data_IF_726245007334
#
_entry.id   IF_726245007334
#
_cell.length_a   1.000
_cell.length_b   1.000
_cell.length_c   1.000
_cell.angle_alpha   90.00
_cell.angle_beta   90.00
_cell.angle_gamma   90.00
#
_symmetry.space_group_name_H-M   'P 1'
#
loop_
_entity.id
_entity.type
_entity.pdbx_description
1 polymer ?
#
# COMPACT_ATOMS: atom_id res chain seq x y z
N UNK A 1 16.98 -24.24 13.57
CA UNK A 1 16.84 -23.55 14.26
C UNK A 1 15.41 -22.90 13.53
N UNK A 2 14.49 -22.55 14.03
CA UNK A 2 13.28 -21.35 13.26
C UNK A 2 13.61 -20.16 13.41
N UNK A 3 13.69 -19.58 11.95
CA UNK A 3 13.96 -17.67 11.60
C UNK A 3 12.36 -17.57 12.24
N UNK A 4 11.95 -17.32 12.81
CA UNK A 4 10.95 -16.76 13.80
C UNK A 4 10.78 -15.35 13.28
N UNK A 5 10.46 -15.31 11.63
CA UNK A 5 9.58 -13.96 11.13
C UNK A 5 9.44 -12.80 12.24
N UNK A 6 10.58 -11.80 12.24
CA UNK A 6 10.40 -10.30 13.45
C UNK A 6 9.23 -10.44 13.85
N UNK A 7 8.19 -10.63 14.44
CA UNK A 7 6.54 -10.70 15.50
C UNK A 7 7.28 -9.42 15.98
N UNK A 8 6.66 -8.58 15.00
CA UNK A 8 6.50 -6.96 15.15
C UNK A 8 5.80 -6.10 14.66
N UNK A 9 5.24 -5.11 15.61
CA UNK A 9 4.19 -4.17 14.84
C UNK A 9 4.41 -3.62 13.39
N UNK A 10 5.93 -3.85 13.21
CA UNK A 10 6.79 -2.97 12.14
C UNK A 10 6.16 -4.02 10.88
N UNK A 11 6.18 -5.25 11.11
CA UNK A 11 6.00 -6.38 10.44
C UNK A 11 4.56 -6.05 9.86
N UNK A 12 3.61 -6.28 10.87
CA UNK A 12 2.43 -5.95 10.54
C UNK A 12 1.62 -5.05 9.84
N UNK A 13 2.46 -3.87 10.11
CA UNK A 13 2.47 -2.45 9.11
C UNK A 13 2.83 -2.70 7.57
N UNK A 14 4.23 -3.37 7.37
CA UNK A 14 4.41 -3.28 6.21
C UNK A 14 3.86 -4.52 5.59
N UNK A 15 3.16 -5.55 6.03
CA UNK A 15 2.33 -7.19 5.63
C UNK A 15 0.73 -6.28 5.31
N UNK A 16 0.29 -5.47 6.51
CA UNK A 16 -0.87 -4.04 5.89
C UNK A 16 -1.12 -3.51 4.75
N UNK A 17 0.18 -2.66 4.23
CA UNK A 17 0.93 -1.80 3.55
C UNK A 17 0.35 -2.58 2.02
N UNK A 18 0.88 -4.20 1.98
CA UNK A 18 1.34 -5.13 1.41
C UNK A 18 -0.71 -5.27 0.39
N UNK A 19 -1.66 -5.54 1.62
CA UNK A 19 -3.13 -6.07 1.03
C UNK A 19 -3.49 -4.90 0.91
N UNK A 20 -3.10 -3.30 1.24
CA UNK A 20 -3.80 -2.66 0.60
C UNK A 20 -3.45 -2.06 -0.68
N UNK A 21 -2.19 -2.50 -1.54
CA UNK A 21 -1.77 -2.06 -2.88
C UNK A 21 -2.18 -3.21 -3.38
N UNK A 22 -2.28 -4.75 -3.19
CA UNK A 22 -3.14 -5.70 -3.70
C UNK A 22 -4.95 -5.40 -3.66
N UNK A 23 -5.26 -4.66 -2.76
CA UNK A 23 -6.80 -4.36 -2.70
C UNK A 23 -7.04 -3.14 -4.29
N UNK A 24 -6.31 -1.91 -4.04
CA UNK A 24 -6.11 -1.30 -4.84
C UNK A 24 -5.92 -1.77 -6.56
N UNK A 25 -5.08 -2.73 -6.87
CA UNK A 25 -4.40 -3.13 -8.03
C UNK A 25 -5.05 -4.27 -8.73
N UNK A 26 -5.58 -5.33 -7.92
CA UNK A 26 -5.85 -6.75 -7.66
C UNK A 26 -4.57 -7.14 -8.31
N UNK A 27 -3.59 -6.96 -8.16
CA UNK A 27 -2.19 -7.75 -8.64
C UNK A 27 -1.84 -8.27 -7.25
N UNK A 28 -1.75 -9.66 -7.63
CA UNK A 28 -1.15 -10.46 -5.98
C UNK A 28 0.32 -10.15 -6.00
N UNK A 29 1.08 -10.20 -4.37
CA UNK A 29 2.06 -9.85 -4.69
C UNK A 29 2.59 -11.05 -4.29
N UNK A 30 3.70 -10.93 -5.52
CA UNK A 30 4.61 -12.75 -5.47
C UNK A 30 5.21 -12.95 -4.44
N UNK A 31 4.81 -13.67 -3.15
CA UNK A 31 5.85 -13.75 -2.18
C UNK A 31 6.73 -14.87 -2.35
N UNK A 32 7.34 -15.38 -3.35
CA UNK A 32 8.31 -16.19 -3.52
C UNK A 32 9.15 -16.43 -2.10
N UNK A 33 9.93 -17.12 -1.77
CA UNK A 33 10.94 -16.96 -0.39
C UNK A 33 12.19 -16.45 -0.94
N UNK A 34 12.42 -16.19 -2.09
CA UNK A 34 13.71 -15.27 -2.49
C UNK A 34 13.51 -13.90 -2.82
N UNK A 35 12.39 -13.01 -2.08
CA UNK A 35 12.33 -11.54 -1.64
C UNK A 35 11.47 -10.90 -2.92
N UNK A 36 10.25 -11.67 -3.27
CA UNK A 36 9.93 -11.09 -4.82
C UNK A 36 8.54 -10.48 -4.43
N UNK A 37 8.35 -10.01 -2.83
CA UNK A 37 7.17 -8.95 -2.14
C UNK A 37 7.62 -7.36 -2.50
N UNK A 38 8.41 -7.56 -3.27
CA UNK A 38 9.47 -6.28 -3.94
C UNK A 38 8.82 -5.72 -4.95
N UNK A 39 8.27 -6.47 -5.50
CA UNK A 39 7.67 -6.43 -7.28
C UNK A 39 6.66 -5.50 -6.74
N UNK A 40 5.24 -5.58 -6.33
CA UNK A 40 4.19 -4.71 -6.85
C UNK A 40 4.46 -3.00 -5.97
N UNK A 41 5.13 -3.13 -5.12
CA UNK A 41 5.84 -2.22 -4.22
C UNK A 41 6.25 -1.08 -5.10
N UNK A 42 7.40 -1.77 -5.44
CA UNK A 42 8.59 -1.49 -6.58
C UNK A 42 7.77 -0.72 -7.65
N UNK A 43 6.94 -1.38 -8.43
CA UNK A 43 6.12 -1.35 -9.52
C UNK A 43 5.13 -0.04 -9.35
N UNK A 44 4.37 -0.12 -8.15
CA UNK A 44 3.30 1.04 -7.67
C UNK A 44 4.20 2.43 -8.07
N UNK A 45 5.26 2.52 -6.94
CA UNK A 45 5.99 3.47 -6.81
C UNK A 45 6.57 3.90 -7.89
N UNK A 46 6.90 3.19 -9.02
CA UNK A 46 7.70 3.25 -10.42
C UNK A 46 5.94 4.65 -11.26
N UNK A 47 5.05 3.44 -11.46
CA UNK A 47 3.60 4.51 -11.83
C UNK A 47 3.61 5.80 -11.30
N UNK A 48 3.60 5.70 -10.08
CA UNK A 48 3.03 6.98 -9.31
C UNK A 48 4.10 7.61 -9.36
N UNK A 49 5.32 7.95 -9.61
CA UNK A 49 6.52 9.16 -10.02
C UNK A 49 6.18 9.48 -11.49
N UNK A 50 5.53 9.10 -11.73
CA UNK A 50 5.23 9.59 -13.54
C UNK A 50 3.71 10.29 -13.55
N UNK A 51 2.78 10.22 -12.37
CA UNK A 51 1.71 11.63 -12.16
C UNK A 51 1.00 11.57 -13.06
N UNK A 52 0.98 11.28 -14.09
CA UNK A 52 -0.19 11.35 -15.51
C UNK A 52 -0.60 9.96 -15.35
N UNK A 53 0.16 8.81 -14.82
CA UNK A 53 0.11 7.51 -14.81
C UNK A 53 -0.91 7.08 -13.62
N UNK A 54 -1.16 7.93 -12.81
CA UNK A 54 -1.58 7.18 -11.28
C UNK A 54 -2.68 6.11 -11.40
N UNK A 55 -3.44 6.68 -12.24
CA UNK A 55 -4.95 5.85 -12.76
C UNK A 55 -4.83 4.35 -13.21
N UNK A 56 -3.50 4.18 -13.76
CA UNK A 56 -3.02 2.72 -13.99
C UNK A 56 -2.76 1.85 -12.92
N UNK A 57 -2.59 2.37 -11.83
CA UNK A 57 -1.94 0.96 -10.71
C UNK A 57 -3.93 0.80 -10.10
N UNK A 58 -4.78 1.36 -10.57
CA UNK A 58 -6.31 0.96 -9.92
C UNK A 58 -7.21 -0.23 -10.68
N UNK A 59 -6.92 -1.03 -9.83
CA UNK A 59 -8.33 -2.10 -10.98
C UNK A 59 -9.42 -1.44 -11.82
N UNK A 60 -9.51 -1.68 -12.90
CA UNK A 60 -10.78 -1.50 -13.55
C UNK A 60 -11.79 -1.57 -13.20
N UNK A 61 -12.19 -2.60 -12.06
CA UNK A 61 -13.48 -2.90 -11.73
C UNK A 61 -13.86 -1.62 -11.13
N UNK A 62 -12.52 -0.74 -10.12
CA UNK A 62 -12.84 0.51 -8.95
C UNK A 62 -13.07 1.29 -10.39
N UNK A 63 -12.48 1.95 -11.47
CA UNK A 63 -12.78 2.48 -12.04
C UNK A 63 -14.69 2.57 -12.82
N UNK A 64 -15.03 1.22 -12.17
CA UNK A 64 -16.58 1.51 -12.43
C UNK A 64 -17.51 2.61 -11.67
N UNK A 65 -16.72 2.83 -10.24
CA UNK A 65 -18.07 3.78 -9.31
C UNK A 65 -17.24 5.13 -9.65
N UNK A 66 -18.05 6.07 -9.59
CA UNK A 66 -18.04 7.37 -9.66
C UNK A 66 -17.96 8.14 -8.11
N UNK A 67 -17.08 9.19 -8.55
CA UNK A 67 -16.86 10.25 -7.45
C UNK A 67 -15.71 9.21 -6.42
N UNK A 68 -14.71 8.12 -6.67
CA UNK A 68 -14.34 7.33 -5.72
C UNK A 68 -13.18 7.97 -6.02
N UNK A 69 -12.39 8.45 -6.95
CA UNK A 69 -11.03 8.17 -7.54
C UNK A 69 -10.26 9.50 -6.60
N UNK A 70 -10.76 10.73 -5.71
CA UNK A 70 -9.79 11.28 -4.75
C UNK A 70 -9.23 10.27 -3.72
N UNK A 71 -10.26 9.41 -3.14
CA UNK A 71 -10.29 8.63 -2.38
C UNK A 71 -9.17 7.44 -2.70
N UNK A 72 -9.29 7.25 -3.63
CA UNK A 72 -8.47 6.11 -3.80
C UNK A 72 -7.17 6.64 -4.27
N UNK A 73 -6.72 7.77 -4.37
CA UNK A 73 -5.66 8.25 -4.69
C UNK A 73 -4.97 8.42 -3.18
N UNK A 74 -5.73 9.22 -2.25
CA UNK A 74 -5.52 8.86 -0.85
C UNK A 74 -5.37 7.55 -0.12
N UNK A 75 -5.61 6.56 -0.55
CA UNK A 75 -5.98 5.85 0.21
C UNK A 75 -4.21 4.99 -0.75
N UNK A 76 -3.85 5.36 -1.65
CA UNK A 76 -2.75 4.79 -2.69
C UNK A 76 -1.49 5.54 -2.02
N UNK A 77 -1.36 6.71 -1.76
CA UNK A 77 -0.57 7.46 -0.74
C UNK A 77 -0.19 6.86 0.75
N UNK A 78 -1.55 7.03 1.24
CA UNK A 78 -1.33 6.07 2.79
C UNK A 78 -0.54 4.65 2.15
N UNK A 79 -0.69 3.98 1.23
CA UNK A 79 -0.23 2.75 1.11
C UNK A 79 1.38 2.89 1.28
N UNK A 80 1.93 4.10 0.47
CA UNK A 80 3.05 4.40 -0.08
C UNK A 80 4.11 4.98 1.44
N UNK A 81 3.06 5.69 1.64
CA UNK A 81 3.66 6.65 2.87
C UNK A 81 3.98 5.42 4.40
N UNK A 82 3.45 4.21 4.06
CA UNK A 82 3.76 3.24 5.10
C UNK A 82 5.03 3.10 5.99
N UNK A 83 6.30 3.11 5.10
CA UNK A 83 7.38 3.25 5.21
C UNK A 83 8.41 3.79 4.31
N UNK A 84 8.91 5.14 5.29
CA UNK A 84 10.30 6.13 5.23
C UNK A 84 10.73 5.22 5.72
N UNK A 85 12.22 4.56 5.75
CA UNK A 85 13.31 3.78 6.64
C UNK A 85 13.86 4.52 7.84
N UNK A 86 13.07 5.31 7.99
CA UNK A 86 13.69 6.58 9.41
C UNK A 86 13.19 5.99 10.32
N UNK A 87 13.90 5.85 10.97
CA UNK A 87 12.91 4.79 12.40
C UNK A 87 12.53 5.52 13.13
N UNK A 88 11.72 6.95 13.31
CA UNK A 88 10.82 8.11 13.49
C UNK A 88 9.70 8.30 13.43
N UNK A 89 9.71 7.84 11.75
CA UNK A 89 8.38 7.87 11.29
C UNK A 89 7.92 7.00 11.17
N UNK A 90 7.66 6.03 12.37
CA UNK A 90 6.97 4.63 11.96
C UNK A 90 5.40 4.81 12.60
N UNK A 91 4.71 5.39 11.35
CA UNK A 91 2.86 5.24 11.27
C UNK A 91 2.42 4.13 11.88
N UNK A 92 2.35 3.69 13.23
CA UNK A 92 1.95 2.09 13.90
C UNK A 92 0.78 2.12 13.91
N UNK A 93 -0.24 3.17 14.21
CA UNK A 93 -2.04 3.29 14.11
C UNK A 93 -2.38 4.48 13.64
N UNK A 94 -1.88 5.27 12.98
CA UNK A 94 -2.62 6.53 12.18
C UNK A 94 -3.02 6.03 10.76
N UNK A 95 -2.07 4.95 10.34
CA UNK A 95 -2.74 4.48 8.91
C UNK A 95 -4.55 3.81 9.40
N UNK A 96 -4.43 3.02 10.21
CA UNK A 96 -6.02 2.90 10.66
C UNK A 96 -6.87 4.63 10.82
N UNK A 97 -6.10 5.64 11.04
CA UNK A 97 -6.79 6.38 11.73
C UNK A 97 -6.92 6.98 10.42
N UNK A 98 -5.58 7.32 9.41
CA UNK A 98 -5.90 8.26 8.35
C UNK A 98 -6.94 7.37 7.07
N UNK A 99 -7.02 6.15 7.28
CA UNK A 99 -8.02 5.47 6.22
C UNK A 99 -9.52 5.43 6.65
N UNK A 100 -9.96 5.74 8.29
CA UNK A 100 -10.88 6.16 8.73
C UNK A 100 -11.33 7.47 8.30
N UNK A 101 -10.64 8.44 8.59
CA UNK A 101 -10.48 10.44 7.61
C UNK A 101 -10.99 10.16 6.42
N UNK A 102 -10.56 9.14 5.31
CA UNK A 102 -10.86 8.79 4.07
C UNK A 102 -12.46 8.71 4.16
N UNK A 103 -13.29 7.74 4.86
CA UNK A 103 -14.25 6.87 5.14
C UNK A 103 -15.51 8.13 5.73
N UNK A 104 -14.85 9.11 6.26
CA UNK A 104 -15.94 10.04 7.15
C UNK A 104 -15.90 11.27 6.39
N UNK A 105 -15.42 11.37 5.05
CA UNK A 105 -15.31 12.75 4.52
C UNK A 105 -16.06 12.46 3.06
#
# INVERSE_FOLDING_TARGET
>A
VADTKKLSQASDVCSFRVVLLELLTRQPTILTKDNEGIQLVSWVASVVRHEELTAEVFDIELLRYQNIEEEMVKFLQIALLCVDSVPGHRLKMYVVRMLEDISNN
#
